data_IF_541036415799
#
_entry.id   IF_541036415799
#
_cell.length_a   1.000
_cell.length_b   1.000
_cell.length_c   1.000
_cell.angle_alpha   90.00
_cell.angle_beta   90.00
_cell.angle_gamma   90.00
#
_symmetry.space_group_name_H-M   'P 1'
#
loop_
_entity.id
_entity.type
_entity.pdbx_description
1 polymer ?
#
# COMPACT_ATOMS: atom_id res chain seq x y z
N UNK A 1 23.21 31.97 5.70
CA UNK A 1 23.65 31.01 6.89
C UNK A 1 24.12 29.88 5.48
N UNK A 2 25.04 29.93 6.85
CA UNK A 2 26.17 28.39 5.72
C UNK A 2 25.34 27.39 5.91
N UNK A 3 25.92 26.76 5.04
CA UNK A 3 25.83 25.17 4.61
C UNK A 3 25.63 24.27 5.84
N UNK A 4 24.74 23.82 6.24
CA UNK A 4 24.84 22.33 7.13
C UNK A 4 25.61 21.02 6.51
N UNK A 5 26.90 21.19 6.93
CA UNK A 5 27.43 20.04 5.43
C UNK A 5 27.26 18.89 6.40
N UNK A 6 27.00 19.26 7.79
CA UNK A 6 27.03 17.94 8.82
C UNK A 6 26.17 16.55 8.45
N UNK A 7 24.48 17.28 8.06
CA UNK A 7 23.99 16.65 7.38
C UNK A 7 23.66 16.33 6.00
N UNK A 8 24.29 17.24 4.95
CA UNK A 8 24.49 16.73 3.71
C UNK A 8 25.57 15.74 3.55
N UNK A 9 26.51 15.37 4.39
CA UNK A 9 27.39 14.32 4.47
C UNK A 9 26.82 12.92 4.88
N UNK A 10 25.85 13.16 5.79
CA UNK A 10 24.83 12.09 6.42
C UNK A 10 24.53 11.55 4.70
N UNK A 11 23.36 12.27 4.47
CA UNK A 11 22.75 12.47 2.81
C UNK A 11 23.65 11.37 1.77
N UNK A 12 24.70 12.00 1.83
CA UNK A 12 26.11 11.64 0.88
C UNK A 12 26.24 10.24 0.79
N UNK A 13 26.45 9.52 2.46
CA UNK A 13 27.28 8.10 2.74
C UNK A 13 25.95 7.77 1.94
N UNK A 14 24.78 7.88 2.36
CA UNK A 14 23.20 7.43 2.07
C UNK A 14 23.36 7.08 1.10
N UNK A 15 23.31 7.74 0.03
CA UNK A 15 23.75 7.77 -1.44
C UNK A 15 24.43 6.49 -1.54
N UNK A 16 25.60 7.01 -1.31
CA UNK A 16 26.70 5.86 -1.66
C UNK A 16 26.33 4.22 -0.95
N UNK A 17 25.72 4.09 0.12
CA UNK A 17 25.23 2.61 0.32
C UNK A 17 24.28 2.63 -0.76
N UNK A 18 23.36 3.18 -1.17
CA UNK A 18 22.31 2.96 -1.97
C UNK A 18 22.76 2.39 -3.31
N UNK A 19 23.95 3.36 -3.88
CA UNK A 19 24.75 3.05 -5.26
C UNK A 19 25.49 1.96 -5.03
N UNK A 20 26.02 1.14 -3.85
CA UNK A 20 26.63 0.09 -3.57
C UNK A 20 26.32 -0.99 -3.23
N UNK A 21 24.80 -0.98 -2.89
CA UNK A 21 24.23 -1.90 -2.38
C UNK A 21 23.33 -3.01 -2.89
N UNK A 22 22.92 -4.23 -2.75
CA UNK A 22 21.95 -4.73 -3.19
C UNK A 22 20.58 -4.39 -2.83
N UNK A 23 19.77 -3.79 -3.47
CA UNK A 23 18.48 -3.88 -2.46
C UNK A 23 17.12 -4.54 -2.83
N UNK A 24 17.08 -5.62 -1.38
CA UNK A 24 15.90 -6.95 -1.88
C UNK A 24 15.00 -6.42 -0.80
N UNK A 25 14.37 -5.55 -0.44
CA UNK A 25 13.60 -4.97 0.73
C UNK A 25 12.31 -4.82 -0.42
N UNK A 26 11.33 -5.58 -0.50
CA UNK A 26 10.30 -5.65 -1.61
C UNK A 26 9.10 -4.27 -1.51
N UNK A 27 9.85 -3.25 -0.72
CA UNK A 27 8.55 -2.09 -0.37
C UNK A 27 9.96 -1.34 -0.73
N UNK A 28 10.90 -0.73 -0.74
CA UNK A 28 12.31 -0.03 -1.49
C UNK A 28 12.03 -0.08 -2.88
N UNK A 29 12.29 1.35 -3.72
CA UNK A 29 12.83 1.47 -5.00
C UNK A 29 13.00 2.89 -4.80
N UNK A 30 14.01 2.88 -6.43
CA UNK A 30 15.00 3.73 -6.53
C UNK A 30 13.61 5.20 -7.78
N UNK A 31 13.50 5.83 -7.41
CA UNK A 31 12.91 6.88 -7.70
C UNK A 31 13.69 7.73 -8.99
N UNK A 32 13.01 8.34 -9.91
CA UNK A 32 13.71 8.82 -10.52
C UNK A 32 14.28 10.69 -10.60
N UNK A 33 15.10 10.73 -10.95
CA UNK A 33 15.55 12.35 -11.02
C UNK A 33 14.66 13.24 -10.54
N UNK A 34 13.50 13.86 -11.60
CA UNK A 34 12.46 14.40 -11.69
C UNK A 34 11.62 14.06 -10.38
N UNK A 35 11.30 13.14 -10.03
CA UNK A 35 10.29 12.69 -8.47
C UNK A 35 11.40 13.46 -7.45
N UNK A 36 12.73 13.55 -7.41
CA UNK A 36 12.92 13.75 -5.90
C UNK A 36 13.62 15.84 -6.29
N UNK A 37 13.21 16.16 -7.85
CA UNK A 37 13.21 17.14 -8.24
C UNK A 37 12.00 17.89 -8.01
N UNK A 38 11.03 17.61 -7.58
CA UNK A 38 9.86 17.82 -7.13
C UNK A 38 9.36 17.63 -6.18
N UNK A 39 10.01 17.45 -5.08
CA UNK A 39 10.46 17.02 -3.44
C UNK A 39 11.04 18.20 -3.10
N UNK A 40 11.93 18.11 -4.15
CA UNK A 40 12.82 19.37 -3.12
C UNK A 40 12.40 20.96 -3.65
N UNK A 41 11.14 21.10 -4.34
CA UNK A 41 10.57 22.35 -4.51
C UNK A 41 10.30 23.41 -4.00
N UNK A 42 9.65 24.65 -4.37
CA UNK A 42 9.04 25.80 -3.62
C UNK A 42 7.61 24.97 -3.00
N UNK A 43 7.06 23.89 -3.38
CA UNK A 43 5.70 23.95 -3.11
C UNK A 43 5.75 23.49 -1.48
N UNK A 44 7.07 22.88 -1.09
CA UNK A 44 7.00 22.92 0.65
C UNK A 44 6.31 24.17 1.25
N UNK A 45 6.69 25.01 0.65
CA UNK A 45 6.79 26.45 1.54
C UNK A 45 4.92 26.48 1.43
N UNK A 46 3.98 25.89 0.59
CA UNK A 46 2.77 26.30 0.82
C UNK A 46 1.88 25.84 1.42
N UNK A 47 0.74 26.75 2.32
CA UNK A 47 -0.52 25.61 3.33
C UNK A 47 -1.27 26.19 2.29
N UNK A 48 -2.27 24.30 2.19
CA UNK A 48 -3.09 24.15 1.69
C UNK A 48 -4.08 23.60 1.57
N UNK A 49 -4.79 23.75 3.42
CA UNK A 49 -5.97 23.18 3.98
C UNK A 49 -7.17 23.09 2.98
N UNK A 50 -7.81 21.77 2.77
CA UNK A 50 -8.82 21.73 2.04
C UNK A 50 -8.59 20.80 1.00
N UNK A 51 -9.42 21.17 -0.58
CA UNK A 51 -9.16 20.63 -1.83
C UNK A 51 -9.21 21.48 -2.78
N UNK A 52 -8.97 21.00 -4.44
CA UNK A 52 -8.79 22.29 -5.04
C UNK A 52 -10.52 22.60 -5.00
N UNK A 53 -10.35 24.52 -5.62
CA UNK A 53 -11.38 24.81 -5.62
C UNK A 53 -11.77 25.24 -4.32
N UNK A 54 -11.99 24.69 -2.77
CA UNK A 54 -12.25 24.85 -1.60
C UNK A 54 -11.48 25.16 -0.65
N UNK A 55 -10.32 25.71 -0.48
CA UNK A 55 -9.72 25.89 -0.09
C UNK A 55 -10.10 26.67 1.37
N UNK A 56 -9.12 26.76 2.28
CA UNK A 56 -9.22 27.41 3.38
C UNK A 56 -8.77 28.39 3.14
N UNK A 57 -7.26 28.43 3.08
CA UNK A 57 -6.48 29.51 2.69
C UNK A 57 -6.12 29.88 1.36
N UNK A 58 -6.01 31.45 0.90
CA UNK A 58 -5.84 32.03 0.20
C UNK A 58 -4.52 31.87 -1.10
N UNK A 59 -4.27 32.20 -2.24
CA UNK A 59 -2.93 31.53 -3.34
C UNK A 59 -2.57 30.14 -3.81
N UNK A 60 -3.83 29.26 -3.59
CA UNK A 60 -3.88 27.94 -4.22
C UNK A 60 -3.86 27.94 -5.46
N UNK A 61 -4.10 28.72 -6.23
CA UNK A 61 -4.93 28.51 -7.72
C UNK A 61 -3.85 27.43 -8.19
N UNK A 62 -2.53 27.72 -8.25
CA UNK A 62 -1.19 27.18 -8.56
C UNK A 62 -1.01 25.59 -8.04
N UNK A 63 -1.58 25.10 -7.03
CA UNK A 63 -0.96 24.41 -5.99
C UNK A 63 -2.81 23.17 -6.40
N UNK A 64 -3.81 24.26 -6.70
CA UNK A 64 -4.65 23.00 -7.10
C UNK A 64 -4.64 22.40 -8.56
N UNK A 65 -3.90 23.51 -9.31
CA UNK A 65 -3.30 22.75 -10.64
C UNK A 65 -2.41 21.25 -10.66
N UNK A 66 -1.36 21.41 -9.42
CA UNK A 66 -0.65 20.61 -9.40
C UNK A 66 -1.39 19.13 -8.52
N UNK A 67 -2.38 19.01 -8.13
CA UNK A 67 -3.10 18.19 -6.80
C UNK A 67 -4.07 17.46 -8.09
N UNK A 68 -4.76 18.36 -9.05
CA UNK A 68 -5.95 18.21 -9.76
C UNK A 68 -5.11 17.78 -10.66
N UNK A 69 -3.56 17.47 -11.55
CA UNK A 69 -3.05 16.70 -12.42
C UNK A 69 -2.71 15.49 -11.73
N UNK A 70 -2.56 15.86 -10.39
CA UNK A 70 -2.19 14.28 -9.49
C UNK A 70 -3.33 13.24 -9.93
N UNK A 71 -4.83 13.90 -9.22
CA UNK A 71 -5.86 13.11 -9.18
C UNK A 71 -6.18 12.27 -10.39
N UNK A 72 -6.21 12.99 -11.39
CA UNK A 72 -6.45 12.65 -13.05
C UNK A 72 -5.32 11.87 -13.75
N UNK A 73 -4.15 12.16 -13.31
CA UNK A 73 -3.44 11.29 -13.89
C UNK A 73 -3.55 9.90 -12.70
N UNK A 74 -3.60 9.87 -11.77
CA UNK A 74 -3.57 8.54 -10.69
C UNK A 74 -4.99 8.02 -11.37
N UNK A 75 -6.43 8.39 -11.62
CA UNK A 75 -7.53 7.84 -12.03
C UNK A 75 -7.35 7.46 -13.39
N UNK A 76 -6.76 8.13 -14.82
CA UNK A 76 -6.27 7.16 -15.40
C UNK A 76 -5.69 6.53 -15.62
N UNK A 77 -4.29 5.89 -14.46
CA UNK A 77 -3.35 4.96 -14.65
C UNK A 77 -4.21 3.89 -13.71
N UNK A 78 -5.33 3.84 -12.95
CA UNK A 78 -5.97 2.84 -12.55
C UNK A 78 -7.45 2.70 -13.06
N UNK A 79 -7.65 3.27 -13.66
CA UNK A 79 -9.39 3.39 -14.10
C UNK A 79 -9.80 4.13 -13.31
N UNK A 80 -10.08 4.96 -12.03
CA UNK A 80 -10.37 5.17 -11.31
C UNK A 80 -11.58 6.62 -11.83
N UNK A 81 -13.20 6.31 -10.88
CA UNK A 81 -13.64 7.76 -11.35
C UNK A 81 -13.07 8.53 -10.10
N UNK A 82 -13.11 8.31 -8.81
CA UNK A 82 -12.19 9.09 -7.63
C UNK A 82 -11.09 9.19 -7.34
N UNK A 83 -10.45 9.63 -7.03
CA UNK A 83 -8.53 9.69 -6.51
C UNK A 83 -8.84 11.06 -5.21
N UNK A 84 -8.03 10.62 -4.19
CA UNK A 84 -7.58 11.67 -3.44
C UNK A 84 -6.04 11.27 -2.87
N UNK A 85 -5.36 11.82 -3.52
CA UNK A 85 -4.00 12.03 -3.17
C UNK A 85 -3.23 12.85 -1.76
N UNK A 86 -3.65 13.27 -1.47
CA UNK A 86 -3.44 13.42 0.11
C UNK A 86 -3.15 13.04 1.06
N UNK A 87 -3.17 11.91 1.23
CA UNK A 87 -2.80 11.26 2.62
C UNK A 87 -1.46 10.82 2.31
N UNK A 88 0.02 10.99 3.23
CA UNK A 88 1.00 11.26 3.89
C UNK A 88 1.49 9.90 3.43
N UNK A 89 0.92 8.63 3.87
CA UNK A 89 1.45 7.35 4.20
C UNK A 89 0.49 6.42 3.47
N UNK A 90 0.91 5.12 3.36
CA UNK A 90 -0.50 4.47 3.35
C UNK A 90 -1.37 3.93 4.38
N UNK A 91 -0.57 3.92 5.49
CA UNK A 91 -1.27 3.91 6.91
C UNK A 91 -2.15 4.74 7.33
N UNK A 92 -1.88 6.13 6.84
CA UNK A 92 -3.38 7.37 7.24
C UNK A 92 -4.01 7.00 6.20
N UNK A 93 -4.02 6.46 4.65
CA UNK A 93 -4.73 6.27 3.92
C UNK A 93 -5.86 5.43 4.42
N UNK A 94 -5.21 4.08 4.58
CA UNK A 94 -5.87 3.15 5.67
C UNK A 94 -6.56 3.71 6.27
N UNK A 95 -5.98 4.22 7.37
CA UNK A 95 -6.97 5.18 8.44
C UNK A 95 -7.80 6.13 7.81
N UNK A 96 -7.64 6.79 7.70
CA UNK A 96 -9.04 7.68 6.62
C UNK A 96 -9.95 6.70 6.24
N UNK A 97 -9.92 5.66 5.29
CA UNK A 97 -11.33 4.61 4.88
C UNK A 97 -11.54 3.78 6.39
N UNK A 98 -10.92 3.62 7.33
CA UNK A 98 -11.25 3.14 8.45
C UNK A 98 -11.81 4.34 9.10
N UNK A 99 -12.01 5.71 9.22
CA UNK A 99 -12.67 6.50 10.03
C UNK A 99 -13.84 6.65 9.26
N UNK A 100 -13.93 7.14 7.76
CA UNK A 100 -14.89 7.14 6.84
C UNK A 100 -16.08 5.75 6.99
N UNK A 101 -15.61 4.34 7.35
CA UNK A 101 -16.67 3.42 7.21
C UNK A 101 -16.72 2.74 8.73
N UNK A 102 -16.02 3.17 9.50
CA UNK A 102 -16.12 2.46 10.87
C UNK A 102 -16.36 3.32 11.95
N UNK A 103 -17.08 2.45 13.39
CA UNK A 103 -16.92 3.33 14.47
C UNK A 103 -15.67 2.95 15.72
N UNK A 104 -15.19 3.30 16.67
CA UNK A 104 -14.44 2.63 17.50
C UNK A 104 -15.19 0.97 18.05
N UNK A 105 -14.77 0.68 18.03
CA UNK A 105 -14.65 -0.85 18.37
C UNK A 105 -15.98 -1.72 17.23
N UNK A 106 -15.92 -0.96 16.16
CA UNK A 106 -16.57 -2.05 15.11
C UNK A 106 -15.58 -3.52 14.45
N UNK A 107 -16.29 -4.03 13.94
CA UNK A 107 -15.33 -5.28 13.56
C UNK A 107 -15.24 -5.12 12.17
N UNK A 108 -13.60 -5.06 11.81
CA UNK A 108 -13.08 -5.64 11.02
C UNK A 108 -12.43 -6.62 10.08
N UNK A 109 -12.01 -7.47 9.12
CA UNK A 109 -11.29 -8.14 8.77
C UNK A 109 -10.22 -8.05 8.10
N UNK A 110 -8.73 -8.68 8.29
CA UNK A 110 -7.50 -8.34 7.12
C UNK A 110 -6.87 -9.50 7.54
N UNK A 111 -5.91 -9.72 6.86
CA UNK A 111 -4.85 -10.84 6.64
C UNK A 111 -4.00 -10.37 7.90
N UNK A 112 -3.52 -11.69 8.89
CA UNK A 112 -3.10 -11.74 10.17
C UNK A 112 -1.18 -11.25 9.53
N UNK A 113 -1.32 -10.64 10.63
CA UNK A 113 0.55 -10.26 10.39
C UNK A 113 1.51 -11.09 10.19
N UNK A 114 1.45 -12.35 11.06
CA UNK A 114 2.79 -13.24 10.58
C UNK A 114 1.96 -14.19 9.23
N UNK A 115 1.02 -14.18 8.61
CA UNK A 115 0.76 -14.37 7.74
C UNK A 115 0.71 -13.42 6.03
N UNK A 116 1.69 -12.42 6.67
CA UNK A 116 1.59 -11.34 5.40
C UNK A 116 1.13 -10.50 5.41
N UNK A 117 0.56 -10.28 6.31
CA UNK A 117 -0.56 -9.02 6.40
C UNK A 117 0.25 -7.14 7.03
N UNK A 118 -0.02 -6.34 6.70
CA UNK A 118 0.39 -5.29 7.25
C UNK A 118 0.07 -4.82 8.84
N UNK A 119 0.81 -4.26 9.02
CA UNK A 119 0.24 -3.25 10.26
C UNK A 119 -0.59 -3.02 10.48
N UNK A 120 -1.45 -1.83 9.78
CA UNK A 120 -2.44 -1.23 9.63
C UNK A 120 -3.92 -2.17 9.60
N UNK A 121 -3.41 -3.31 9.02
CA UNK A 121 -4.74 -4.57 8.60
C UNK A 121 -4.85 -5.09 10.16
N UNK A 122 -5.13 -4.77 11.32
CA UNK A 122 -5.13 -4.66 12.69
C UNK A 122 -4.18 -5.67 13.81
N UNK A 123 -3.09 -5.34 13.25
CA UNK A 123 -2.28 -5.68 14.31
C UNK A 123 -2.37 -4.85 15.40
N UNK A 124 -2.05 -5.31 16.77
CA UNK A 124 -2.36 -4.58 18.40
C UNK A 124 -1.56 -3.79 18.30
N UNK A 125 -0.55 -3.44 18.10
CA UNK A 125 0.10 -2.05 18.20
C UNK A 125 -0.08 -1.15 17.55
N UNK A 126 -0.63 -1.27 16.53
CA UNK A 126 -1.54 -0.28 15.33
C UNK A 126 -2.78 0.09 15.66
N UNK A 127 -3.21 1.51 14.94
CA UNK A 127 -4.16 2.24 15.31
C UNK A 127 -5.80 1.45 15.05
N UNK A 128 -5.12 0.42 14.61
CA UNK A 128 -6.41 -0.40 13.50
C UNK A 128 -7.11 -1.47 14.42
N UNK A 129 -5.64 -1.99 15.53
CA UNK A 129 -6.32 -2.86 16.51
C UNK A 129 -6.26 -2.23 17.76
N UNK A 130 -5.82 -1.29 18.11
CA UNK A 130 -5.93 -0.37 19.25
C UNK A 130 -7.71 -0.01 19.15
N UNK A 131 -8.17 0.47 18.21
CA UNK A 131 -9.39 1.63 17.83
C UNK A 131 -10.51 0.55 17.43
N UNK A 132 -10.46 -0.63 17.03
CA UNK A 132 -11.39 -1.24 16.40
C UNK A 132 -11.20 -2.88 16.52
N UNK A 133 -12.32 -3.42 16.69
CA UNK A 133 -11.88 -4.67 16.66
C UNK A 133 -11.74 -5.81 15.26
N UNK A 134 -9.96 -6.14 15.11
CA UNK A 134 -9.47 -6.99 14.32
C UNK A 134 -9.89 -8.48 14.49
N UNK A 135 -10.29 -8.97 13.29
CA UNK A 135 -9.70 -10.56 13.27
C UNK A 135 -9.61 -10.67 11.82
N UNK A 136 -8.39 -11.64 12.21
CA UNK A 136 -7.65 -12.12 11.47
C UNK A 136 -7.57 -12.99 10.08
N UNK A 137 -7.59 -13.32 9.10
CA UNK A 137 -7.75 -14.32 8.17
C UNK A 137 -6.41 -14.67 7.95
N UNK A 138 -5.56 -16.32 7.72
CA UNK A 138 -4.58 -16.82 7.32
C UNK A 138 -4.79 -17.33 6.17
N UNK A 139 -3.39 -17.77 5.65
CA UNK A 139 -2.83 -18.51 4.44
C UNK A 139 -2.99 -20.12 4.95
N UNK A 140 -3.37 -20.80 4.21
CA UNK A 140 -3.69 -21.90 3.99
C UNK A 140 -1.80 -22.59 4.52
N UNK A 141 -1.50 -23.19 5.46
CA UNK A 141 -0.04 -23.75 5.83
C UNK A 141 -0.03 -24.62 4.46
N UNK A 142 -0.13 -25.63 4.47
CA UNK A 142 0.29 -26.27 3.25
C UNK A 142 0.89 -25.70 1.75
N UNK A 143 -0.07 -25.00 1.39
CA UNK A 143 0.09 -24.01 0.11
C UNK A 143 0.09 -22.92 0.44
N UNK A 144 1.03 -21.88 1.20
CA UNK A 144 1.10 -20.58 1.91
C UNK A 144 0.27 -19.67 0.80
N UNK A 145 -0.73 -20.17 0.50
CA UNK A 145 -1.91 -19.06 -0.20
C UNK A 145 -2.64 -18.71 0.93
N UNK A 146 -3.79 -17.74 0.26
CA UNK A 146 -4.99 -17.58 1.69
C UNK A 146 -5.99 -18.22 1.40
N UNK A 147 -6.60 -18.47 2.35
CA UNK A 147 -7.76 -19.58 2.65
C UNK A 147 -8.86 -19.04 2.51
N UNK A 148 -9.39 -19.10 1.02
CA UNK A 148 -10.89 -18.04 1.11
C UNK A 148 -11.99 -18.76 1.41
N UNK A 149 -11.90 -20.43 1.85
CA UNK A 149 -13.10 -20.89 2.94
C UNK A 149 -12.75 -20.87 3.84
N UNK A 150 -11.99 -20.49 4.39
CA UNK A 150 -11.76 -20.56 6.26
C UNK A 150 -12.26 -18.92 6.00
N UNK A 151 -12.08 -17.30 5.40
CA UNK A 151 -12.21 -16.49 5.04
C UNK A 151 -13.88 -16.80 5.15
N UNK A 152 -14.35 -17.01 4.64
CA UNK A 152 -15.73 -16.77 4.05
C UNK A 152 -16.55 -17.63 5.83
N UNK A 153 -16.23 -18.35 6.35
CA UNK A 153 -16.54 -19.30 7.29
C UNK A 153 -16.63 -18.22 8.62
N UNK A 154 -14.84 -17.00 8.67
CA UNK A 154 -15.00 -16.56 9.58
C UNK A 154 -16.03 -15.33 9.15
N UNK A 155 -15.68 -14.94 7.99
CA UNK A 155 -16.95 -13.62 7.63
C UNK A 155 -18.38 -13.79 8.30
N UNK A 156 -18.67 -15.03 8.09
CA UNK A 156 -20.31 -15.18 8.38
C UNK A 156 -20.40 -15.10 9.42
N UNK A 157 -19.46 -15.96 10.90
CA UNK A 157 -19.34 -15.85 11.78
C UNK A 157 -19.64 -14.81 12.53
N UNK A 158 -18.37 -13.73 11.82
CA UNK A 158 -18.08 -12.38 13.39
C UNK A 158 -18.86 -10.88 12.55
N UNK A 159 -19.27 -11.55 11.11
CA UNK A 159 -19.91 -10.17 10.47
C UNK A 159 -19.06 -8.91 10.47
N UNK A 160 -18.23 -8.82 10.06
CA UNK A 160 -17.22 -7.62 9.78
C UNK A 160 -17.79 -6.80 9.17
N UNK A 161 -17.89 -5.23 9.30
CA UNK A 161 -18.31 -3.83 8.38
C UNK A 161 -17.50 -4.02 7.20
N UNK A 162 -16.12 -3.97 7.22
CA UNK A 162 -14.95 -4.02 6.51
C UNK A 162 -14.08 -5.09 6.47
N UNK A 163 -14.08 -5.54 4.73
CA UNK A 163 -12.92 -6.54 4.60
C UNK A 163 -12.09 -5.99 3.97
N UNK A 164 -10.62 -6.35 4.33
CA UNK A 164 -9.23 -5.85 4.09
C UNK A 164 -8.37 -6.36 3.52
N UNK A 165 -8.63 -6.83 1.52
CA UNK A 165 -7.12 -7.45 0.97
C UNK A 165 -6.02 -6.79 0.47
N UNK A 166 -4.98 -7.65 0.74
CA UNK A 166 -3.80 -6.86 0.49
C UNK A 166 -2.84 -7.54 1.56
N UNK A 167 -1.61 -7.67 1.57
CA UNK A 167 -0.18 -7.88 2.17
C UNK A 167 0.90 -7.16 2.11
N UNK A 168 1.80 -7.59 2.37
CA UNK A 168 3.40 -7.02 2.74
C UNK A 168 3.95 -8.21 2.56
N UNK A 169 4.07 -9.41 2.71
CA UNK A 169 4.59 -10.25 2.48
C UNK A 169 3.59 -11.81 1.90
N UNK A 170 3.29 -11.45 0.80
CA UNK A 170 2.37 -12.13 0.01
C UNK A 170 2.74 -12.24 -1.40
N UNK A 171 2.86 -13.77 -2.04
CA UNK A 171 3.71 -13.60 -2.99
C UNK A 171 3.07 -13.81 -4.44
N UNK A 172 1.77 -13.74 -3.97
CA UNK A 172 0.44 -14.60 -5.12
C UNK A 172 -0.81 -13.52 -5.83
N UNK A 173 -1.24 -13.87 -6.58
CA UNK A 173 -2.47 -12.68 -6.81
C UNK A 173 -3.41 -13.47 -5.37
N UNK A 174 -4.02 -12.07 -5.64
CA UNK A 174 -5.43 -12.79 -4.90
C UNK A 174 -6.64 -12.50 -5.76
N UNK A 175 -7.81 -13.74 -5.37
CA UNK A 175 -9.32 -13.35 -5.98
C UNK A 175 -9.98 -12.43 -5.45
N UNK A 176 -9.82 -11.50 -5.99
CA UNK A 176 -10.49 -10.30 -5.65
C UNK A 176 -11.94 -10.47 -5.82
N UNK A 177 -12.03 -11.38 -7.18
CA UNK A 177 -13.65 -11.19 -7.12
C UNK A 177 -14.53 -12.18 -5.97
N UNK A 178 -14.00 -13.62 -5.02
CA UNK A 178 -14.42 -14.20 -4.54
C UNK A 178 -14.03 -13.32 -3.06
N UNK A 179 -13.18 -12.53 -2.61
CA UNK A 179 -13.21 -11.83 -1.86
C UNK A 179 -14.47 -10.60 -1.71
N UNK A 180 -14.99 -10.37 -2.89
CA UNK A 180 -15.57 -9.51 -3.04
C UNK A 180 -17.29 -10.12 -3.00
N UNK A 181 -17.23 -11.32 -3.56
CA UNK A 181 -18.24 -12.32 -2.78
C UNK A 181 -18.57 -12.44 -1.89
N UNK A 182 -17.92 -12.86 -1.25
CA UNK A 182 -17.68 -12.63 0.21
C UNK A 182 -18.25 -11.69 1.03
N UNK A 183 -17.55 -10.63 1.09
CA UNK A 183 -18.48 -9.23 1.59
C UNK A 183 -19.36 -8.82 1.15
N UNK A 184 -20.03 -9.26 -0.02
CA UNK A 184 -21.42 -8.92 -0.50
C UNK A 184 -22.27 -9.63 0.14
N UNK A 185 -22.23 -11.50 0.73
CA UNK A 185 -22.92 -11.95 1.42
C UNK A 185 -22.86 -11.59 2.69
N UNK A 186 -22.72 -10.77 3.28
CA UNK A 186 -22.48 -10.41 4.39
C UNK A 186 -22.80 -8.39 4.73
N UNK A 187 -23.02 -7.72 3.46
CA UNK A 187 -23.12 -6.48 3.67
C UNK A 187 -21.78 -5.95 3.90
N UNK A 188 -20.47 -5.99 4.34
CA UNK A 188 -19.24 -5.71 4.28
C UNK A 188 -19.33 -4.40 3.01
N UNK A 189 -18.22 -3.66 3.65
CA UNK A 189 -17.05 -2.62 2.33
C UNK A 189 -16.36 -3.53 2.74
N UNK A 190 -15.78 -3.75 0.57
CA UNK A 190 -14.63 -4.35 0.86
C UNK A 190 -13.62 -3.33 0.24
N UNK A 191 -12.28 -3.60 1.04
CA UNK A 191 -11.42 -2.27 0.64
C UNK A 191 -10.27 -3.89 -0.01
N UNK A 192 -9.38 -2.66 -0.59
CA UNK A 192 -8.12 -2.89 -1.02
C UNK A 192 -7.18 -2.35 -0.91
N UNK A 193 -6.07 -3.09 -0.21
CA UNK A 193 -4.71 -2.25 0.03
C UNK A 193 -3.50 -2.86 -0.93
N UNK A 194 -3.93 -2.16 -2.22
CA UNK A 194 -2.33 -2.77 -3.50
C UNK A 194 -1.16 -1.86 -3.22
N UNK A 195 -1.07 -1.74 -1.96
CA UNK A 195 0.50 -1.04 -1.71
C UNK A 195 1.91 -1.94 -2.26
N UNK A 196 1.58 -3.16 -2.41
CA UNK A 196 3.09 -4.18 -2.89
C UNK A 196 2.59 -3.96 -4.59
N UNK A 197 1.96 -4.69 -5.09
CA UNK A 197 1.72 -4.99 -6.10
C UNK A 197 1.14 -3.80 -7.19
N UNK A 198 0.88 -2.27 -6.79
CA UNK A 198 0.58 -1.39 -6.84
C UNK A 198 1.03 -0.95 -8.52
N UNK A 199 2.71 -0.92 -8.79
CA UNK A 199 3.28 -0.74 -10.28
C UNK A 199 3.01 -2.10 -11.51
N UNK A 200 3.07 -3.00 -10.71
CA UNK A 200 2.29 -4.05 -11.74
C UNK A 200 1.26 -4.18 -11.97
N UNK A 201 0.32 -3.59 -11.05
CA UNK A 201 -1.41 -3.22 -11.45
C UNK A 201 -1.17 -2.35 -12.36
N UNK A 202 -1.01 -1.08 -12.53
CA UNK A 202 -0.43 0.16 -12.93
C UNK A 202 -0.09 -0.35 -14.78
N UNK A 203 0.69 -1.53 -14.57
CA UNK A 203 1.09 -1.79 -15.56
C UNK A 203 0.08 -2.89 -16.69
N UNK A 204 -0.75 -3.61 -15.70
CA UNK A 204 -1.69 -4.37 -16.51
C UNK A 204 -1.02 -5.71 -16.70
N UNK A 205 0.02 -5.90 -15.66
CA UNK A 205 0.74 -7.34 -15.37
C UNK A 205 0.02 -8.03 -14.34
N UNK A 206 -1.25 -7.09 -13.55
CA UNK A 206 -1.66 -8.15 -12.30
C UNK A 206 -3.19 -7.66 -12.42
N UNK A 207 -4.03 -8.86 -11.83
CA UNK A 207 -5.35 -8.06 -12.27
C UNK A 207 -5.71 -6.64 -11.09
N UNK A 208 -6.48 -5.87 -11.97
CA UNK A 208 -7.05 -4.20 -11.11
C UNK A 208 -8.10 -4.48 -10.31
N UNK A 209 -7.34 -4.48 -8.66
CA UNK A 209 -8.60 -4.35 -7.54
C UNK A 209 -9.85 -2.92 -7.42
N UNK A 210 -9.95 -2.03 -8.29
CA UNK A 210 -10.49 -1.19 -8.77
C UNK A 210 -11.82 -2.14 -9.42
N UNK A 211 -12.00 -3.11 -10.01
CA UNK A 211 -13.03 -3.52 -10.85
C UNK A 211 -13.86 -4.62 -9.47
N UNK A 212 -13.83 -4.95 -8.67
CA UNK A 212 -14.34 -6.07 -7.24
C UNK A 212 -14.27 -4.75 -5.86
N UNK A 213 -13.33 -4.13 -5.60
CA UNK A 213 -13.50 -3.83 -3.95
C UNK A 213 -14.46 -2.03 -4.43
N UNK A 214 -14.55 -1.81 -3.47
CA UNK A 214 -15.41 -0.33 -3.38
C UNK A 214 -14.68 0.72 -2.70
N UNK A 215 -13.34 0.09 -1.96
CA UNK A 215 -12.24 1.22 -1.96
C UNK A 215 -10.92 0.62 -2.37
N UNK A 216 -10.06 1.56 -2.71
CA UNK A 216 -8.90 0.81 -2.93
C UNK A 216 -7.95 2.22 -2.31
N UNK A 217 -6.92 1.39 -1.56
CA UNK A 217 -5.54 2.36 -0.91
C UNK A 217 -4.51 1.79 -1.86
N UNK A 218 -3.26 2.65 -1.87
CA UNK A 218 -1.52 1.91 -2.29
C UNK A 218 -0.85 3.33 -1.14
N UNK A 219 0.14 2.81 -1.17
CA UNK A 219 1.22 3.49 -1.17
C UNK A 219 1.60 4.43 -2.70
N UNK A 220 2.61 4.88 -2.82
CA UNK A 220 2.91 5.67 -4.00
C UNK A 220 4.66 5.42 -4.24
N UNK A 221 5.27 4.71 -3.38
CA UNK A 221 6.46 4.27 -3.06
C UNK A 221 7.54 2.94 -2.99
N UNK A 222 6.54 2.24 -3.56
CA UNK A 222 6.68 0.65 -3.56
C UNK A 222 7.45 0.31 -5.10
N UNK A 223 6.99 -0.72 -5.65
CA UNK A 223 6.59 -0.48 -7.03
C UNK A 223 5.82 0.10 -7.74
N UNK A 224 5.21 1.08 -7.39
CA UNK A 224 4.56 2.14 -7.98
C UNK A 224 5.32 3.64 -8.64
N UNK A 225 7.04 3.21 -7.64
CA UNK A 225 8.03 4.09 -7.70
C UNK A 225 8.25 5.46 -7.69
N UNK A 226 6.90 5.70 -6.72
CA UNK A 226 7.00 7.45 -6.58
C UNK A 226 7.34 8.03 -5.41
N UNK A 227 7.21 8.92 -4.93
CA UNK A 227 7.52 9.63 -3.97
C UNK A 227 6.81 8.45 -2.71
N UNK A 228 7.55 9.34 -1.23
CA UNK A 228 6.88 8.49 -0.07
C UNK A 228 5.51 8.66 0.27
N UNK A 229 4.50 8.25 0.35
CA UNK A 229 2.89 9.10 -0.07
C UNK A 229 1.92 7.83 -0.03
N UNK A 230 0.45 8.36 0.10
CA UNK A 230 -0.47 7.42 0.07
C UNK A 230 -1.74 7.94 -0.65
N UNK A 231 -2.47 7.05 -1.13
CA UNK A 231 -3.69 7.59 -2.28
C UNK A 231 -5.04 6.82 -1.93
N UNK A 232 -6.05 7.24 -1.92
CA UNK A 232 -7.53 6.19 -2.29
C UNK A 232 -8.15 6.58 -2.83
N UNK A 233 -8.82 5.90 -3.67
CA UNK A 233 -9.38 5.73 -4.91
C UNK A 233 -10.64 4.76 -4.79
N UNK A 234 -11.74 5.18 -5.54
CA UNK A 234 -12.81 4.54 -5.72
C UNK A 234 -13.13 3.58 -7.72
N UNK A 235 -13.28 2.78 -7.94
CA UNK A 235 -13.63 2.47 -9.48
C UNK A 235 -15.04 3.19 -9.73
N UNK A 236 -16.01 2.79 -8.44
CA UNK A 236 -16.97 3.74 -9.01
C UNK A 236 -17.38 4.71 -7.62
N UNK A 237 -18.00 5.69 -7.27
CA UNK A 237 -18.03 6.67 -6.56
C UNK A 237 -19.43 5.75 -6.17
N UNK A 238 -19.90 5.84 -5.13
CA UNK A 238 -21.65 5.22 -4.70
C UNK A 238 -21.98 6.42 -3.27
N UNK A 239 -23.54 6.11 -2.92
CA UNK A 239 -23.82 6.38 -1.78
C UNK A 239 -23.66 5.77 -0.61
N UNK A 240 -23.39 6.53 0.80
CA UNK A 240 -22.88 6.01 1.79
C UNK A 240 -23.88 4.67 2.12
N UNK A 241 -23.67 3.53 2.92
CA UNK A 241 -24.97 2.84 3.44
C UNK A 241 -24.99 2.65 4.57
N UNK A 242 -24.81 4.28 5.30
CA UNK A 242 -25.29 4.03 6.44
C UNK A 242 -26.09 5.69 6.68
N UNK A 243 -26.37 5.68 5.52
CA UNK A 243 -27.57 6.71 5.30
C UNK A 243 -26.83 8.23 5.88
N UNK A 244 -25.81 8.32 5.97
CA UNK A 244 -25.00 10.11 6.55
C UNK A 244 -24.87 10.71 5.27
N UNK A 245 -26.15 12.11 6.08
CA UNK A 245 -26.37 13.11 5.20
C UNK A 245 -25.57 14.34 4.43
N UNK A 246 -25.86 15.10 3.95
CA UNK A 246 -25.57 16.85 4.09
C UNK A 246 -26.40 17.21 5.10
N UNK A 247 -26.22 18.53 5.40
CA UNK A 247 -26.79 19.63 6.08
C UNK A 247 -28.12 19.49 5.68
N UNK A 248 -27.94 19.15 3.98
CA UNK A 248 -29.42 19.86 3.31
C UNK A 248 -30.54 18.50 3.08
N UNK A 249 -30.14 17.17 4.25
CA UNK A 249 -30.97 15.79 3.84
C UNK A 249 -30.05 15.41 3.13
N UNK A 250 -29.55 15.27 1.85
CA UNK A 250 -28.83 14.57 0.44
C UNK A 250 -27.71 14.02 1.24
N UNK A 251 -28.60 12.42 1.23
CA UNK A 251 -27.21 11.39 1.21
C UNK A 251 -25.78 11.42 0.57
N UNK A 252 -24.68 11.83 1.16
CA UNK A 252 -23.37 11.72 0.98
C UNK A 252 -22.66 10.54 0.47
N UNK A 253 -22.29 11.18 -1.29
CA UNK A 253 -21.28 9.91 -1.32
C UNK A 253 -20.22 9.63 -1.02
N UNK A 254 -19.61 8.44 -1.14
CA UNK A 254 -18.52 8.03 -0.44
C UNK A 254 -17.04 8.62 -0.50
N UNK A 255 -17.12 9.32 -1.50
CA UNK A 255 -16.11 10.06 -1.56
C UNK A 255 -16.05 11.45 -0.71
N UNK A 256 -17.23 11.82 -0.73
CA UNK A 256 -17.22 12.91 0.20
C UNK A 256 -16.85 12.73 2.12
N UNK A 257 -17.28 11.23 2.38
CA UNK A 257 -16.94 10.70 3.17
C UNK A 257 -15.23 10.85 3.56
N UNK A 258 -14.93 9.76 2.40
CA UNK A 258 -13.59 9.80 2.78
C UNK A 258 -12.29 11.00 2.47
N UNK A 259 -12.97 12.20 1.42
CA UNK A 259 -12.27 13.63 1.67
C UNK A 259 -12.73 14.06 3.22
N UNK A 260 -13.68 13.97 3.59
CA UNK A 260 -13.52 14.41 5.03
C UNK A 260 -12.92 13.69 6.35
N UNK A 261 -12.68 12.47 5.82
CA UNK A 261 -12.21 11.84 6.67
C UNK A 261 -10.16 12.11 6.37
N UNK A 262 -10.05 11.54 5.66
CA UNK A 262 -8.71 12.58 5.04
C UNK A 262 -8.67 13.96 5.69
N UNK A 263 -8.89 14.96 5.43
CA UNK A 263 -9.15 16.57 6.03
C UNK A 263 -10.35 16.75 6.18
N UNK A 264 -10.67 17.28 7.75
CA UNK A 264 -9.86 17.47 8.37
C UNK A 264 -9.53 16.11 9.72
N UNK A 265 -10.37 15.30 8.78
CA UNK A 265 -10.47 13.78 9.85
C UNK A 265 -9.45 13.39 10.76
N UNK A 266 -7.93 13.09 9.39
CA UNK A 266 -7.15 12.59 10.42
C UNK A 266 -5.75 13.63 9.72
N UNK A 267 -5.75 14.48 9.39
CA UNK A 267 -4.49 15.28 8.05
C UNK A 267 -5.07 17.03 8.50
N UNK A 268 -3.81 17.67 8.66
CA UNK A 268 -3.66 19.64 8.18
C UNK A 268 -3.87 19.33 7.05
N UNK A 269 -2.99 20.12 6.99
CA UNK A 269 -2.41 20.87 5.77
C UNK A 269 -1.73 19.78 5.00
N UNK A 270 -1.79 19.72 3.46
CA UNK A 270 -1.48 18.64 2.46
C UNK A 270 -0.05 18.63 1.83
N UNK A 271 0.91 17.99 1.74
CA UNK A 271 2.55 18.20 1.63
C UNK A 271 2.32 18.54 0.12
N UNK A 272 2.06 19.58 -0.74
CA UNK A 272 1.86 19.80 -2.12
C UNK A 272 3.37 19.29 -2.87
N UNK A 273 4.19 19.71 -2.25
CA UNK A 273 5.58 18.89 -3.13
C UNK A 273 5.56 17.65 -3.48
N UNK A 274 4.87 16.30 -1.97
CA UNK A 274 4.72 15.53 -1.83
C UNK A 274 3.78 15.39 -3.59
N UNK A 275 2.53 15.72 -3.46
CA UNK A 275 1.75 15.77 -4.40
C UNK A 275 2.23 15.52 -5.78
N UNK A 276 2.83 17.01 -5.90
CA UNK A 276 3.72 17.49 -7.29
C UNK A 276 4.68 16.00 -7.54
N UNK A 277 5.18 15.24 -6.89
CA UNK A 277 6.07 14.37 -7.00
C UNK A 277 5.07 12.77 -7.32
N UNK A 278 4.25 13.00 -6.73
CA UNK A 278 3.17 11.95 -6.96
C UNK A 278 2.52 12.02 -8.35
N UNK A 279 2.52 13.79 -8.68
CA UNK A 279 2.00 13.88 -10.49
C UNK A 279 3.08 13.34 -11.53
N UNK A 280 4.07 13.94 -10.80
CA UNK A 280 5.45 12.99 -12.04
C UNK A 280 5.54 11.50 -12.11
N UNK A 281 5.41 10.98 -10.91
CA UNK A 281 5.54 9.44 -10.66
C UNK A 281 4.36 8.80 -11.74
N UNK A 282 3.52 9.42 -11.43
CA UNK A 282 1.80 8.67 -12.33
C UNK A 282 1.80 9.09 -13.69
N UNK A 283 2.77 10.08 -14.07
CA UNK A 283 2.88 10.35 -15.49
C UNK A 283 3.75 9.88 -16.25
N UNK A 284 4.80 9.49 -15.23
CA UNK A 284 6.08 8.70 -15.83
C UNK A 284 5.33 6.56 -15.68
N UNK A 285 4.76 6.38 -14.96
CA UNK A 285 3.87 5.47 -14.69
C UNK A 285 2.43 4.79 -16.08
N UNK A 286 2.45 6.24 -16.87
CA UNK A 286 1.34 6.08 -17.80
C UNK A 286 1.95 5.95 -19.07
N UNK A 287 3.56 6.52 -18.98
CA UNK A 287 4.76 6.28 -20.52
C UNK A 287 4.74 4.64 -20.55
N UNK A 288 4.74 3.78 -22.18
CA UNK A 288 4.84 2.95 -22.50
C UNK A 288 5.76 2.02 -21.73
N UNK A 289 7.22 2.56 -21.95
CA UNK A 289 8.25 1.96 -21.21
C UNK A 289 8.26 1.57 -19.66
N UNK A 290 7.15 2.12 -18.85
CA UNK A 290 6.99 1.67 -17.36
C UNK A 290 6.21 0.32 -17.49
N UNK A 291 5.52 -0.15 -18.41
CA UNK A 291 5.02 -1.63 -18.83
C UNK A 291 6.41 -2.37 -19.08
N UNK A 292 7.46 -1.79 -19.61
CA UNK A 292 8.86 -2.82 -20.08
C UNK A 292 9.51 -2.63 -18.39
N UNK A 293 9.48 -1.92 -18.16
CA UNK A 293 10.32 -2.09 -16.86
C UNK A 293 9.31 -2.77 -15.30
N UNK A 294 8.45 -2.52 -15.90
CA UNK A 294 7.92 -3.77 -14.33
C UNK A 294 7.46 -5.32 -14.85
N UNK A 295 7.44 -5.72 -16.29
CA UNK A 295 7.62 -6.59 -16.79
C UNK A 295 9.17 -7.20 -16.19
N UNK A 296 10.23 -6.25 -16.34
CA UNK A 296 11.10 -6.59 -15.82
C UNK A 296 11.50 -7.52 -14.43
N UNK A 297 10.59 -6.71 -13.51
CA UNK A 297 10.93 -6.45 -12.17
C UNK A 297 9.82 -7.89 -11.94
N UNK A 298 9.28 -8.39 -12.40
CA UNK A 298 8.36 -9.39 -12.37
C UNK A 298 9.26 -11.11 -12.99
N UNK A 299 9.79 -10.96 -13.95
CA UNK A 299 10.61 -11.55 -14.63
C UNK A 299 11.76 -12.11 -13.56
N UNK A 300 12.65 -10.92 -13.21
CA UNK A 300 13.40 -11.21 -12.32
C UNK A 300 13.24 -11.69 -10.65
N UNK A 301 11.77 -11.35 -9.90
CA UNK A 301 11.78 -11.98 -9.14
C UNK A 301 11.30 -13.38 -9.17
N UNK A 302 10.46 -13.79 -10.72
CA UNK A 302 10.36 -15.53 -10.83
C UNK A 302 11.67 -16.04 -11.43
N UNK A 303 12.47 -15.43 -12.48
CA UNK A 303 14.09 -16.05 -12.15
C UNK A 303 14.34 -16.32 -10.86
N UNK A 304 14.86 -15.40 -9.76
CA UNK A 304 15.29 -15.28 -8.75
C UNK A 304 14.16 -16.80 -7.83
N UNK A 305 13.53 -16.63 -7.73
CA UNK A 305 12.36 -17.56 -7.35
C UNK A 305 12.95 -19.05 -7.56
N UNK A 306 13.27 -19.27 -8.78
CA UNK A 306 13.37 -20.52 -9.39
C UNK A 306 14.67 -20.79 -9.00
N UNK A 307 16.12 -19.89 -9.23
CA UNK A 307 17.38 -20.48 -8.78
C UNK A 307 17.15 -20.74 -7.10
N UNK A 308 16.67 -19.93 -6.56
CA UNK A 308 16.29 -20.38 -5.15
C UNK A 308 15.83 -21.89 -4.87
N UNK A 309 15.32 -22.41 -5.34
CA UNK A 309 14.11 -23.68 -5.28
C UNK A 309 15.35 -24.77 -6.42
N UNK A 310 15.83 -24.12 -7.20
CA UNK A 310 16.80 -24.79 -7.45
C UNK A 310 17.93 -25.39 -7.08
N UNK A 311 18.14 -24.61 -5.95
CA UNK A 311 19.70 -24.58 -4.91
C UNK A 311 18.59 -25.18 -3.53
N UNK A 312 18.04 -26.00 -3.42
CA UNK A 312 16.59 -26.25 -2.78
C UNK A 312 16.66 -25.80 -1.56
N UNK A 313 15.87 -24.06 -1.55
CA UNK A 313 15.75 -23.31 -0.85
C UNK A 313 14.08 -23.21 -0.87
N UNK A 314 13.31 -23.32 0.67
CA UNK A 314 11.88 -23.50 0.34
C UNK A 314 11.25 -22.23 -0.03
N UNK A 315 10.76 -21.97 -0.81
CA UNK A 315 10.13 -20.46 -1.27
C UNK A 315 8.48 -20.69 -1.03
N UNK A 316 8.53 -19.88 -0.28
CA UNK A 316 6.57 -20.32 -0.19
C UNK A 316 6.30 -19.74 -0.79
N UNK A 317 4.94 -20.96 -0.92
CA UNK A 317 3.89 -20.99 -1.91
C UNK A 317 4.22 -21.64 -3.49
N UNK A 318 6.04 -22.13 -3.26
CA UNK A 318 6.32 -22.51 -4.58
C UNK A 318 6.82 -21.84 -5.66
N UNK A 319 6.91 -20.49 -5.22
CA UNK A 319 7.26 -18.86 -6.15
C UNK A 319 6.40 -18.03 -6.21
N UNK A 320 6.52 -17.26 -7.13
CA UNK A 320 5.86 -15.75 -7.19
C UNK A 320 5.36 -15.31 -8.75
N UNK A 321 4.01 -14.57 -8.39
CA UNK A 321 3.36 -13.81 -9.03
C UNK A 321 3.35 -12.59 -9.58
N UNK A 322 4.00 -11.89 -8.54
CA UNK A 322 4.69 -10.13 -8.62
C UNK A 322 6.32 -10.66 -8.15
N UNK A 323 6.68 -9.29 -7.58
CA UNK A 323 8.07 -9.20 -7.18
C UNK A 323 8.37 -9.39 -6.19
N UNK A 324 7.66 -10.07 -4.78
CA UNK A 324 7.62 -10.59 -3.30
C UNK A 324 8.09 -11.77 -4.01
N UNK A 325 9.57 -12.30 -3.29
CA UNK A 325 9.37 -13.52 -2.84
C UNK A 325 9.71 -13.92 -1.10
N UNK A 326 8.53 -14.73 -0.77
CA UNK A 326 8.93 -15.07 0.72
C UNK A 326 10.03 -16.78 0.89
N UNK A 327 11.01 -16.30 1.99
CA UNK A 327 12.11 -17.77 2.01
C UNK A 327 11.78 -17.96 3.32
N UNK A 328 11.37 -19.09 3.31
CA UNK A 328 11.71 -20.56 4.67
C UNK A 328 13.06 -20.47 5.09
N UNK A 329 13.86 -19.87 5.69
CA UNK A 329 15.02 -20.66 5.91
C UNK A 329 15.75 -22.16 6.60
N UNK A 330 14.17 -22.39 7.35
CA UNK A 330 14.23 -23.68 8.36
C UNK A 330 14.41 -24.86 7.70
N UNK A 331 14.16 -24.95 6.07
CA UNK A 331 14.65 -26.23 5.28
C UNK A 331 16.26 -26.77 5.22
N UNK A 332 16.99 -25.32 5.23
CA UNK A 332 18.63 -25.16 5.61
C UNK A 332 19.46 -25.08 6.36
N UNK A 333 18.66 -24.02 6.89
CA UNK A 333 19.21 -23.78 8.51
C UNK A 333 18.16 -23.68 9.59
N UNK A 334 18.26 -24.84 10.37
CA UNK A 334 17.09 -24.68 11.10
C UNK A 334 17.00 -24.10 12.54
N UNK A 335 18.26 -23.48 12.58
CA UNK A 335 18.54 -22.54 13.54
C UNK A 335 18.67 -21.02 13.52
N UNK A 336 18.78 -20.27 12.18
CA UNK A 336 18.80 -19.52 11.33
C UNK A 336 17.22 -18.77 11.41
N UNK A 337 17.56 -17.64 11.97
CA UNK A 337 16.52 -16.71 12.20
C UNK A 337 16.46 -15.95 11.30
N UNK A 338 15.33 -15.49 10.79
CA UNK A 338 15.10 -14.24 9.89
C UNK A 338 16.11 -12.87 10.45
N UNK A 339 15.64 -12.63 11.58
CA UNK A 339 17.05 -11.50 12.47
C UNK A 339 18.55 -11.57 11.95
N UNK A 340 18.85 -12.97 12.33
CA UNK A 340 20.45 -12.80 12.07
C UNK A 340 20.73 -13.10 10.46
N UNK A 341 20.12 -13.64 9.79
CA UNK A 341 19.89 -13.26 8.30
C UNK A 341 19.81 -12.18 7.72
N UNK A 342 19.39 -11.12 7.83
CA UNK A 342 19.19 -10.30 7.89
C UNK A 342 20.15 -9.53 7.94
N UNK A 343 20.97 -9.86 9.23
CA UNK A 343 22.19 -9.18 9.45
C UNK A 343 23.59 -9.60 8.98
N UNK A 344 23.76 -10.13 8.64
CA UNK A 344 24.61 -11.12 8.09
C UNK A 344 24.37 -10.61 6.47
N UNK A 345 23.24 -10.63 5.68
CA UNK A 345 23.61 -9.61 4.23
C UNK A 345 23.37 -8.43 4.33
N UNK A 346 23.11 -7.94 5.57
CA UNK A 346 23.81 -6.41 5.85
C UNK A 346 25.26 -6.00 5.57
N UNK A 347 25.66 -6.91 6.19
CA UNK A 347 27.35 -7.66 6.01
C UNK A 347 28.35 -7.52 4.98
N UNK A 348 26.95 -8.11 3.81
CA UNK A 348 27.68 -8.59 2.30
C UNK A 348 26.81 -7.37 1.23
N UNK A 349 26.60 -6.11 2.02
CA UNK A 349 25.70 -5.07 1.21
C UNK A 349 24.47 -5.30 0.18
N UNK A 350 24.29 -6.42 0.72
CA UNK A 350 22.44 -7.04 0.53
C UNK A 350 21.60 -6.28 1.70
N UNK A 351 20.81 -5.67 1.36
CA UNK A 351 19.44 -5.59 2.23
C UNK A 351 18.09 -5.89 2.02
N UNK A 352 17.68 -6.86 2.72
CA UNK A 352 16.44 -7.70 3.28
C UNK A 352 15.47 -7.63 4.09
N UNK A 353 14.68 -7.76 4.15
CA UNK A 353 13.44 -7.78 5.12
C UNK A 353 13.67 -9.34 6.08
N UNK A 354 13.75 -9.17 7.47
CA UNK A 354 13.16 -10.40 8.25
C UNK A 354 11.67 -10.61 8.52
N UNK A 355 10.99 -11.47 8.13
CA UNK A 355 9.63 -11.42 8.12
C UNK A 355 9.50 -13.03 8.69
N UNK A 356 8.18 -13.11 9.49
CA UNK A 356 7.49 -14.26 10.16
C UNK A 356 7.29 -15.45 8.77
N UNK A 357 7.33 -16.51 8.91
CA UNK A 357 6.38 -17.57 8.14
C UNK A 357 5.69 -17.75 8.42
N UNK A 358 4.66 -18.15 7.67
CA UNK A 358 3.33 -18.56 8.27
C UNK A 358 3.15 -20.10 9.42
N UNK A 359 2.31 -20.01 10.42
CA UNK A 359 2.89 -21.16 11.18
C UNK A 359 3.74 -20.89 12.30
N UNK A 360 4.43 -20.10 12.49
CA UNK A 360 6.28 -20.18 13.18
C UNK A 360 5.82 -19.37 14.25
N UNK A 361 5.29 -19.99 15.10
CA UNK A 361 5.01 -19.23 16.19
C UNK A 361 6.03 -19.14 17.23
N UNK A 362 7.23 -19.19 16.98
CA UNK A 362 8.74 -19.47 17.60
C UNK A 362 9.54 -18.51 17.40
N UNK A 363 9.79 -17.72 16.20
CA UNK A 363 10.96 -16.95 15.77
C UNK A 363 10.61 -15.97 14.91
N UNK A 364 10.53 -14.63 15.95
CA UNK A 364 11.02 -13.55 15.65
C UNK A 364 12.59 -13.06 15.81
#
# INVERSE_FOLDING_TARGET
MQRDNVIFDIINREHQRQQKGIELIASENFVSPQVMEAMGSCLTNKYAEGYPGHRYYGGCQVVDEAETLAQNRLKQLFGAEYANVQPHSGAQANMAVFMACLKPGDTFMGMNLDHGGHLSHGSPVNFSGLVFNAIGYNVNKDTGRVDYDQMEQMAMEHKPRLIIGGGSAYSREWDYARMRAIADKIGAIFMVDMAHPAGLIAAGLLDNPLKYAHIVTTTTHKTLRGPRGGVIMLGKDFENPWGKTTKKGEVRMMSSLIDSAVFPGVQGGPLEHVIAAKAVAFGEALQPEYKVYQQQVKDNAAAMAQALIDLGYNVVSGGTDNHCILLDLRSKFPDLTGKVAERVLVDADITANKNMVPVSYTHL
#
